data_IF_859629641691
#
_entry.id   IF_859629641691
#
_cell.length_a   1.000
_cell.length_b   1.000
_cell.length_c   1.000
_cell.angle_alpha   90.00
_cell.angle_beta   90.00
_cell.angle_gamma   90.00
#
_symmetry.space_group_name_H-M   'P 1'
#
loop_
_entity.id
_entity.type
_entity.pdbx_description
1 polymer ?
#
# COMPACT_ATOMS: atom_id res chain seq x y z
N UNK A 1 13.58 24.28 -11.48
CA UNK A 1 12.76 23.42 -12.45
C UNK A 1 11.30 23.66 -12.21
N UNK A 2 10.27 23.90 -13.09
CA UNK A 2 8.45 23.97 -12.78
C UNK A 2 8.38 23.12 -13.57
N UNK A 3 6.53 22.98 -12.67
CA UNK A 3 6.33 21.90 -13.16
C UNK A 3 5.41 22.11 -14.78
N UNK A 4 5.58 20.92 -15.60
CA UNK A 4 4.94 20.67 -17.09
C UNK A 4 3.60 20.21 -16.98
N UNK A 5 3.29 19.36 -16.56
CA UNK A 5 2.50 18.37 -16.60
C UNK A 5 1.83 17.12 -15.79
N UNK A 6 1.44 16.66 -15.39
CA UNK A 6 0.68 15.35 -14.33
C UNK A 6 -0.34 14.30 -15.48
N UNK A 7 0.58 13.19 -15.21
CA UNK A 7 -0.44 12.14 -16.02
C UNK A 7 -1.01 11.01 -15.01
N UNK A 8 -1.97 10.20 -15.54
CA UNK A 8 -2.50 9.03 -14.75
C UNK A 8 -3.47 9.68 -13.63
N UNK A 9 -3.48 8.93 -12.55
CA UNK A 9 -3.25 7.23 -12.67
C UNK A 9 -3.03 6.22 -13.69
N UNK A 10 -2.27 5.62 -13.73
CA UNK A 10 -2.49 4.54 -14.95
C UNK A 10 -2.14 3.43 -13.68
N UNK A 11 -3.16 2.23 -13.28
CA UNK A 11 -2.78 1.03 -12.88
C UNK A 11 -2.30 1.58 -11.19
N UNK A 12 -2.94 2.49 -10.61
CA UNK A 12 -3.24 3.67 -9.73
C UNK A 12 -1.23 3.68 -9.87
N UNK A 13 -0.30 4.56 -10.46
CA UNK A 13 0.79 4.93 -10.65
C UNK A 13 0.54 5.72 -11.39
N UNK A 14 1.28 7.59 -10.69
CA UNK A 14 0.99 8.49 -10.99
C UNK A 14 2.53 9.15 -11.70
N UNK A 15 2.50 9.83 -13.27
CA UNK A 15 3.77 10.35 -13.31
C UNK A 15 3.53 11.76 -13.23
N UNK A 16 4.46 12.78 -13.04
CA UNK A 16 4.56 14.08 -12.80
C UNK A 16 5.93 14.84 -13.38
N UNK A 17 6.07 15.49 -14.73
CA UNK A 17 6.54 15.86 -15.35
C UNK A 17 7.64 17.38 -14.73
N UNK A 18 8.40 17.70 -14.68
CA UNK A 18 9.32 18.79 -14.56
C UNK A 18 10.05 19.39 -15.88
N UNK A 19 9.83 20.32 -15.98
CA UNK A 19 10.67 20.68 -16.91
C UNK A 19 11.63 22.40 -16.74
N UNK A 20 12.88 22.29 -16.86
CA UNK A 20 13.66 23.46 -16.55
C UNK A 20 13.00 24.87 -17.26
N UNK A 21 13.16 25.84 -17.40
CA UNK A 21 12.38 27.34 -18.33
C UNK A 21 13.57 28.00 -18.68
N UNK A 22 15.35 27.35 -18.68
CA UNK A 22 16.17 27.77 -19.17
C UNK A 22 16.83 27.27 -20.47
N UNK A 23 16.71 25.79 -20.20
CA UNK A 23 17.51 24.67 -21.28
C UNK A 23 16.61 23.75 -21.45
N UNK A 24 14.83 23.86 -20.91
CA UNK A 24 13.90 22.98 -21.14
C UNK A 24 14.39 21.74 -21.18
N UNK A 25 15.29 21.12 -20.68
CA UNK A 25 15.43 19.76 -19.68
C UNK A 25 14.17 19.13 -18.96
N UNK A 26 13.92 17.88 -19.19
CA UNK A 26 12.77 17.59 -18.38
C UNK A 26 13.18 16.27 -18.01
N UNK A 27 11.92 16.20 -15.99
CA UNK A 27 12.75 15.28 -15.63
C UNK A 27 11.31 14.66 -15.06
N UNK A 28 10.98 13.39 -15.44
CA UNK A 28 9.79 12.88 -14.43
C UNK A 28 9.56 12.13 -13.40
N UNK A 29 9.23 12.15 -11.90
CA UNK A 29 8.82 11.14 -11.28
C UNK A 29 7.46 10.64 -11.57
N UNK A 30 8.19 9.00 -11.01
CA UNK A 30 6.81 8.14 -10.56
C UNK A 30 6.14 7.81 -9.61
N UNK A 31 5.13 7.83 -9.35
CA UNK A 31 4.75 7.40 -7.65
C UNK A 31 4.18 6.31 -7.97
N UNK A 32 4.27 5.56 -6.85
CA UNK A 32 4.14 4.08 -6.67
C UNK A 32 2.47 3.84 -5.89
N UNK A 33 1.61 3.13 -6.70
CA UNK A 33 0.40 2.92 -6.68
C UNK A 33 -0.15 2.95 -4.49
N UNK A 34 0.84 2.68 -3.88
CA UNK A 34 0.41 2.87 -2.41
C UNK A 34 0.61 4.42 -1.96
N UNK A 35 1.62 4.85 -2.63
CA UNK A 35 2.27 6.48 -2.42
C UNK A 35 0.40 7.32 -2.95
N UNK A 36 0.75 7.16 -4.13
CA UNK A 36 -0.90 7.72 -4.76
C UNK A 36 -1.77 8.09 -4.52
N UNK A 37 -2.50 6.71 -3.93
CA UNK A 37 -3.89 6.67 -3.15
C UNK A 37 -3.64 7.29 -1.84
N UNK A 38 -2.62 7.24 -1.43
CA UNK A 38 -2.52 8.02 0.81
C UNK A 38 -2.64 9.25 0.22
N UNK A 39 -1.59 9.89 -1.21
CA UNK A 39 -1.98 11.17 -1.26
C UNK A 39 -3.38 11.86 -1.82
N UNK A 40 -4.16 11.10 -2.35
CA UNK A 40 -5.10 11.59 -2.63
C UNK A 40 -6.34 11.37 -1.50
N UNK A 41 -6.16 10.28 -1.00
CA UNK A 41 -6.92 10.43 0.03
C UNK A 41 -6.76 11.46 1.38
N UNK A 42 -5.94 11.96 1.65
CA UNK A 42 -5.69 13.11 2.12
C UNK A 42 -6.21 14.67 1.56
N UNK A 43 -6.55 14.32 0.38
CA UNK A 43 -7.18 15.49 -0.81
C UNK A 43 -5.91 16.66 -1.04
N UNK A 44 -4.42 16.04 -0.78
CA UNK A 44 -3.46 16.63 -0.84
C UNK A 44 -3.35 17.12 -2.62
N UNK A 45 -3.25 18.11 -3.50
CA UNK A 45 -3.02 18.14 -4.84
C UNK A 45 -2.04 17.74 -5.01
N UNK A 46 -1.46 17.21 -5.87
CA UNK A 46 -0.30 16.94 -6.74
C UNK A 46 0.16 17.73 -8.05
N UNK A 47 1.53 18.22 -8.54
CA UNK A 47 1.60 19.10 -9.43
C UNK A 47 1.01 20.37 -9.29
N UNK A 48 1.40 20.85 -8.15
CA UNK A 48 1.32 22.77 -8.36
C UNK A 48 -0.36 23.02 -8.20
N UNK A 49 0.05 24.28 -8.07
CA UNK A 49 -1.54 25.28 -7.89
C UNK A 49 -1.20 26.11 -9.33
N UNK A 50 -2.53 25.66 -10.08
CA UNK A 50 -2.81 26.55 -11.20
C UNK A 50 -3.68 27.35 -10.98
N UNK A 51 -4.19 27.90 -10.13
CA UNK A 51 -5.21 28.73 -9.69
C UNK A 51 -5.04 29.07 -8.38
N UNK A 52 -5.42 30.26 -7.67
CA UNK A 52 -5.24 30.77 -6.34
C UNK A 52 -6.32 30.04 -5.37
N UNK A 53 -5.69 30.28 -4.25
CA UNK A 53 -6.44 29.47 -2.90
C UNK A 53 -7.81 30.05 -2.83
N UNK A 54 -8.83 29.58 -3.38
CA UNK A 54 -10.31 29.79 -3.24
C UNK A 54 -10.78 29.23 -1.92
N UNK A 55 -11.90 30.03 -1.16
CA UNK A 55 -12.50 29.81 0.06
C UNK A 55 -13.47 28.13 0.12
N UNK A 56 -12.85 28.02 0.99
CA UNK A 56 -13.70 25.78 1.38
C UNK A 56 -13.14 25.23 0.26
N UNK A 57 -12.31 25.50 -0.83
CA UNK A 57 -11.79 24.80 -2.11
C UNK A 57 -12.39 22.99 -2.02
N UNK A 58 -11.70 22.59 -0.63
CA UNK A 58 -11.21 21.04 -0.79
C UNK A 58 -12.53 20.64 -0.01
N UNK A 59 -13.96 21.15 0.17
CA UNK A 59 -14.84 20.92 0.97
C UNK A 59 -15.85 21.20 -0.74
N UNK A 60 -15.31 22.05 -1.37
CA UNK A 60 -16.40 21.96 -2.94
C UNK A 60 -15.70 20.76 -3.60
N UNK A 61 -14.68 20.92 -3.87
CA UNK A 61 -14.30 19.60 -4.46
C UNK A 61 -14.89 18.29 -4.28
N UNK A 62 -14.92 17.71 -2.47
CA UNK A 62 -15.54 16.92 -2.06
C UNK A 62 -17.12 16.45 -2.37
N UNK A 63 -18.03 17.62 -2.55
CA UNK A 63 -19.28 17.96 -2.68
C UNK A 63 -19.28 17.52 -4.14
N UNK A 64 -18.53 18.03 -5.10
CA UNK A 64 -18.36 18.07 -6.53
C UNK A 64 -18.29 16.56 -6.89
N UNK A 65 -17.86 15.60 -5.90
CA UNK A 65 -17.22 14.73 -6.30
C UNK A 65 -18.62 13.90 -6.14
N UNK A 66 -19.36 14.05 -4.83
CA UNK A 66 -20.86 13.34 -4.38
C UNK A 66 -21.86 13.31 -5.03
N UNK A 67 -21.99 12.90 -5.98
CA UNK A 67 -23.49 12.84 -6.54
C UNK A 67 -24.08 12.04 -7.44
N UNK A 68 -24.46 10.88 -7.14
CA UNK A 68 -25.41 9.60 -7.72
C UNK A 68 -25.56 8.79 -6.36
N UNK A 69 -26.60 9.01 -5.43
CA UNK A 69 -27.66 8.05 -5.06
C UNK A 69 -28.96 8.92 -4.48
N UNK A 70 -30.12 8.25 -4.99
CA UNK A 70 -31.23 8.89 -4.68
C UNK A 70 -32.10 8.72 -3.10
N UNK A 71 -32.96 9.53 -3.08
CA UNK A 71 -33.27 9.88 -1.94
C UNK A 71 -33.92 8.05 -0.69
N UNK A 72 -34.26 8.90 0.52
CA UNK A 72 -35.12 8.91 1.21
C UNK A 72 -34.59 8.91 2.81
N UNK A 73 -35.59 9.63 3.22
CA UNK A 73 -35.36 10.39 5.18
C UNK A 73 -35.90 9.16 5.65
N UNK A 74 -35.77 9.51 7.21
CA UNK A 74 -35.65 8.11 8.12
C UNK A 74 -36.74 8.30 9.11
N UNK A 75 -36.55 6.80 10.24
CA UNK A 75 -36.12 7.85 11.89
C UNK A 75 -35.31 7.18 12.38
N UNK A 76 -34.35 7.01 13.05
CA UNK A 76 -34.06 7.21 14.65
C UNK A 76 -33.97 5.84 15.80
N UNK A 77 -32.77 5.84 16.03
CA UNK A 77 -32.45 5.04 17.23
C UNK A 77 -31.75 3.85 17.85
N UNK A 78 -30.79 3.86 18.75
CA UNK A 78 -30.64 2.91 19.22
C UNK A 78 -29.30 2.52 18.81
N UNK A 79 -28.17 2.65 19.82
CA UNK A 79 -26.85 2.21 19.72
C UNK A 79 -27.30 0.21 19.51
N UNK A 80 -26.63 0.55 18.55
CA UNK A 80 -25.37 -1.18 17.97
C UNK A 80 -25.43 -0.91 17.03
N UNK A 81 -23.95 -0.70 16.13
CA UNK A 81 -23.52 -0.67 14.80
C UNK A 81 -23.55 -2.14 14.39
N UNK A 82 -24.72 -2.60 13.46
CA UNK A 82 -24.70 -3.80 13.31
C UNK A 82 -23.44 -4.79 12.53
N UNK A 83 -22.48 -3.99 12.05
CA UNK A 83 -21.09 -4.51 11.95
C UNK A 83 -20.05 -5.10 12.57
N UNK A 84 -20.53 -4.40 14.41
CA UNK A 84 -19.63 -5.05 15.36
C UNK A 84 -20.36 -6.57 15.94
N UNK A 85 -21.39 -6.85 15.94
CA UNK A 85 -21.57 -8.12 16.09
C UNK A 85 -21.19 -9.31 15.72
N UNK A 86 -21.24 -9.13 14.21
CA UNK A 86 -20.71 -10.60 13.02
C UNK A 86 -19.15 -10.65 13.25
N UNK A 87 -18.27 -9.59 13.81
CA UNK A 87 -16.68 -10.13 13.81
C UNK A 87 -16.73 -11.17 15.19
N UNK A 88 -17.42 -10.79 15.97
CA UNK A 88 -17.52 -11.32 17.80
C UNK A 88 -17.54 -12.72 17.66
N UNK A 89 -18.89 -13.58 16.77
CA UNK A 89 -18.56 -14.68 16.35
C UNK A 89 -17.52 -15.75 15.46
N UNK A 90 -17.37 -14.55 14.55
CA UNK A 90 -15.67 -14.93 13.59
C UNK A 90 -14.50 -15.58 13.85
N UNK A 91 -14.24 -15.12 14.72
CA UNK A 91 -13.33 -15.34 16.03
C UNK A 91 -13.05 -16.11 17.20
N UNK A 92 -14.17 -17.11 17.16
CA UNK A 92 -14.41 -17.87 18.02
C UNK A 92 -14.38 -19.81 17.35
N UNK A 93 -13.91 -19.35 16.44
CA UNK A 93 -13.51 -20.92 15.23
C UNK A 93 -12.10 -20.82 15.34
N UNK A 94 -11.88 -21.93 16.48
CA UNK A 94 -10.25 -22.32 16.49
C UNK A 94 -10.22 -23.34 15.61
N UNK A 95 -9.91 -23.03 14.29
CA UNK A 95 -9.08 -24.00 13.17
C UNK A 95 -7.72 -24.11 13.28
N UNK A 96 -6.91 -25.28 13.32
CA UNK A 96 -5.57 -25.35 13.49
C UNK A 96 -4.26 -24.71 13.16
N UNK A 97 -4.15 -23.40 13.64
CA UNK A 97 -2.91 -22.73 13.56
C UNK A 97 -2.19 -22.81 12.69
N UNK A 98 -1.86 -22.52 11.32
CA UNK A 98 -0.61 -22.98 10.24
C UNK A 98 0.65 -22.75 11.36
N UNK A 99 1.54 -24.05 11.75
CA UNK A 99 2.21 -23.45 12.15
C UNK A 99 3.25 -23.07 11.42
N UNK A 100 3.95 -21.86 11.93
CA UNK A 100 4.83 -21.01 11.36
C UNK A 100 6.21 -21.87 11.32
N UNK A 101 6.66 -21.55 10.24
CA UNK A 101 8.19 -22.53 9.73
C UNK A 101 9.18 -21.65 11.01
N UNK A 102 9.58 -23.49 11.32
CA UNK A 102 10.99 -22.86 12.37
C UNK A 102 12.20 -22.38 11.53
N UNK A 103 12.62 -21.57 12.00
CA UNK A 103 13.66 -20.87 11.22
C UNK A 103 15.22 -21.34 12.04
N UNK A 104 16.16 -22.35 11.49
CA UNK A 104 17.56 -22.77 11.53
C UNK A 104 18.18 -21.83 12.15
N UNK A 105 19.49 -22.22 12.39
CA UNK A 105 20.20 -21.04 12.96
C UNK A 105 21.04 -20.59 11.83
N UNK A 106 21.33 -21.68 10.98
CA UNK A 106 21.88 -20.73 9.62
C UNK A 106 21.18 -19.97 8.36
N UNK A 107 19.75 -20.35 8.68
CA UNK A 107 19.14 -19.41 8.30
C UNK A 107 19.13 -17.88 8.90
N UNK A 108 18.76 -17.92 10.20
CA UNK A 108 19.15 -16.70 10.28
C UNK A 108 20.29 -15.61 10.50
N UNK A 109 21.14 -16.53 11.05
CA UNK A 109 23.25 -16.10 10.67
C UNK A 109 23.06 -15.31 9.03
N UNK A 110 22.40 -15.75 7.68
CA UNK A 110 21.68 -15.24 6.53
C UNK A 110 21.56 -13.88 6.74
N UNK A 111 19.97 -14.08 7.53
CA UNK A 111 19.15 -12.69 7.40
C UNK A 111 20.29 -11.61 8.33
N UNK A 112 20.64 -12.05 8.95
CA UNK A 112 21.85 -11.41 10.09
C UNK A 112 22.85 -10.01 9.37
N UNK A 113 23.45 -10.99 8.13
CA UNK A 113 24.25 -10.54 7.33
C UNK A 113 23.25 -9.26 6.57
N UNK A 114 22.13 -9.01 6.34
CA UNK A 114 21.37 -8.18 5.51
C UNK A 114 21.30 -7.22 6.91
N UNK A 115 20.84 -5.57 5.76
CA UNK A 115 20.66 -4.80 6.40
C UNK A 115 19.67 -4.40 7.60
N UNK A 116 19.38 -4.19 7.99
CA UNK A 116 18.07 -4.57 9.17
C UNK A 116 16.97 -3.71 8.80
N UNK A 117 17.02 -2.73 8.20
CA UNK A 117 15.39 -1.90 7.47
C UNK A 117 15.11 -3.09 6.22
N UNK A 118 15.61 -4.31 5.91
CA UNK A 118 15.37 -5.26 4.55
C UNK A 118 15.27 -6.44 4.91
N UNK A 119 15.75 -6.44 6.10
CA UNK A 119 15.71 -7.81 7.19
C UNK A 119 13.96 -8.29 7.36
N UNK A 120 13.32 -7.24 7.88
CA UNK A 120 11.40 -7.56 8.23
C UNK A 120 11.08 -8.52 6.69
N UNK A 121 11.69 -7.50 5.75
CA UNK A 121 10.68 -7.63 4.22
C UNK A 121 11.26 -9.27 3.84
N UNK A 122 12.13 -9.34 4.03
CA UNK A 122 13.03 -10.82 3.76
C UNK A 122 12.47 -11.95 4.33
N UNK A 123 12.43 -11.67 5.54
CA UNK A 123 11.62 -12.44 6.60
C UNK A 123 10.44 -13.21 6.27
N UNK A 124 9.95 -12.21 5.91
CA UNK A 124 8.10 -12.22 5.57
C UNK A 124 8.06 -12.84 4.20
N UNK A 125 8.90 -12.67 3.31
CA UNK A 125 8.94 -13.18 1.71
C UNK A 125 9.37 -14.56 1.75
N UNK A 126 10.28 -15.12 2.67
CA UNK A 126 10.76 -16.41 3.17
C UNK A 126 10.20 -17.08 3.67
N UNK A 127 9.17 -16.39 5.03
CA UNK A 127 7.84 -17.38 5.64
C UNK A 127 6.90 -17.63 4.50
N UNK A 128 6.40 -16.52 3.55
CA UNK A 128 5.36 -16.79 2.49
C UNK A 128 6.25 -17.87 1.88
N UNK A 129 6.95 -17.62 1.11
CA UNK A 129 7.50 -19.20 0.34
C UNK A 129 7.53 -20.17 1.12
N UNK A 130 7.76 -20.64 1.91
CA UNK A 130 8.18 -21.81 2.99
C UNK A 130 6.16 -22.05 3.41
N UNK A 131 5.54 -21.54 3.43
CA UNK A 131 4.21 -21.70 3.21
C UNK A 131 4.06 -21.92 2.38
N UNK A 132 3.67 -21.53 1.11
CA UNK A 132 3.03 -21.75 -0.05
C UNK A 132 3.82 -23.55 -0.45
N UNK A 133 5.24 -23.55 -0.38
CA UNK A 133 5.66 -24.91 -0.66
C UNK A 133 5.69 -26.02 0.46
N UNK A 134 4.86 -25.81 1.47
CA UNK A 134 4.54 -26.81 2.73
C UNK A 134 5.91 -26.81 3.70
N UNK A 135 6.97 -25.99 3.58
CA UNK A 135 8.17 -26.45 4.25
C UNK A 135 7.53 -26.10 5.78
N UNK A 136 8.02 -26.85 6.65
CA UNK A 136 8.11 -26.56 8.19
C UNK A 136 8.98 -26.06 8.72
N UNK A 137 9.98 -26.28 8.26
CA UNK A 137 11.29 -25.48 8.50
C UNK A 137 12.04 -24.62 7.56
N UNK A 138 12.63 -23.71 8.03
CA UNK A 138 13.96 -23.04 6.98
C UNK A 138 15.10 -23.17 7.40
N UNK A 139 15.52 -23.45 6.23
CA UNK A 139 16.85 -23.78 6.45
C UNK A 139 17.91 -23.15 5.79
N UNK A 140 18.98 -23.45 4.93
CA UNK A 140 20.07 -22.67 4.10
C UNK A 140 19.34 -23.38 2.60
N UNK A 141 19.03 -23.97 2.40
CA UNK A 141 18.38 -24.78 1.01
C UNK A 141 17.20 -23.63 0.71
N UNK A 142 16.17 -23.62 1.56
CA UNK A 142 14.93 -22.68 1.45
C UNK A 142 15.48 -21.38 1.05
N UNK A 143 16.81 -21.25 2.36
CA UNK A 143 17.28 -19.47 1.50
C UNK A 143 17.33 -19.33 0.24
N UNK A 144 18.50 -20.27 -0.43
CA UNK A 144 18.58 -20.19 -1.56
C UNK A 144 17.76 -20.45 -2.92
N UNK A 145 16.89 -21.56 -2.98
CA UNK A 145 15.46 -21.35 -3.26
C UNK A 145 14.45 -20.14 -3.49
N UNK A 146 14.81 -19.53 -2.67
CA UNK A 146 14.23 -18.00 -2.44
C UNK A 146 14.72 -17.14 -3.44
N UNK A 147 16.14 -17.36 -3.34
CA UNK A 147 16.64 -16.33 -3.94
C UNK A 147 16.53 -16.37 -5.27
N UNK A 148 16.70 -17.53 -5.66
CA UNK A 148 16.30 -18.15 -7.16
C UNK A 148 15.00 -17.81 -7.47
N UNK A 149 14.24 -17.38 -6.72
CA UNK A 149 12.80 -17.39 -6.97
C UNK A 149 12.47 -15.65 -7.15
N UNK A 150 13.05 -15.22 -6.53
CA UNK A 150 12.74 -13.60 -6.48
C UNK A 150 14.05 -13.25 -7.52
N UNK A 151 14.66 -13.94 -8.63
CA UNK A 151 15.53 -13.01 -9.32
C UNK A 151 16.37 -12.74 -9.60
N UNK A 152 17.20 -12.50 -8.18
CA UNK A 152 18.92 -12.62 -8.39
C UNK A 152 19.70 -13.56 -8.38
#
# INVERSE_FOLDING_TARGET
MALKSTHGPFDGSMSIVYECPTCSMQTAMLTNRAETQMVRSLGVRIGGRTTPEEPMETLRSNLASGGEMSSEGPPSSGGKCPFTGMVNDAIGAAEPEPKKPVWTAGALARIEAIPPYIQPMVKRNVESYAREQGYLEIDEDVMDAVRGHLGM
#
